data_IF_972998082879
#
_entry.id   IF_972998082879
#
_cell.length_a   1.000
_cell.length_b   1.000
_cell.length_c   1.000
_cell.angle_alpha   90.00
_cell.angle_beta   90.00
_cell.angle_gamma   90.00
#
_symmetry.space_group_name_H-M   'P 1'
#
loop_
_entity.id
_entity.type
_entity.pdbx_description
1 polymer ?
#
# COMPACT_ATOMS: atom_id res chain seq x y z
N UNK A 1 -22.07 -2.26 -9.05
CA UNK A 1 -22.30 -1.30 -8.60
C UNK A 1 -24.09 -1.42 -8.66
N UNK A 2 -24.29 -1.18 -7.06
CA UNK A 2 -26.06 -1.29 -6.17
C UNK A 2 -26.10 -0.12 -6.82
N UNK A 3 -27.26 0.13 -7.57
CA UNK A 3 -27.93 1.11 -7.77
C UNK A 3 -28.85 1.92 -6.70
N UNK A 4 -28.62 1.23 -5.69
CA UNK A 4 -29.39 1.18 -4.17
C UNK A 4 -29.07 1.44 -3.17
N UNK A 5 -27.87 1.58 -3.49
CA UNK A 5 -26.63 1.47 -2.22
C UNK A 5 -27.13 3.48 -1.34
N UNK A 6 -27.32 4.66 -2.55
CA UNK A 6 -27.99 6.16 -1.46
C UNK A 6 -29.23 5.79 -0.75
N UNK A 7 -29.94 5.09 -1.03
CA UNK A 7 -31.65 4.58 -0.40
C UNK A 7 -31.49 4.27 0.96
N UNK A 8 -30.20 2.83 0.86
CA UNK A 8 -29.82 2.17 1.83
C UNK A 8 -29.05 2.94 3.36
N UNK A 9 -29.05 3.75 2.32
CA UNK A 9 -27.40 4.79 3.08
C UNK A 9 -28.54 5.69 3.95
N UNK A 10 -29.11 5.54 3.17
CA UNK A 10 -30.20 7.01 3.94
C UNK A 10 -31.69 6.22 4.96
N UNK A 11 -31.63 5.30 4.80
CA UNK A 11 -33.14 4.29 5.51
C UNK A 11 -32.26 3.92 7.21
N UNK A 12 -31.10 3.62 6.39
CA UNK A 12 -30.26 3.24 7.72
C UNK A 12 -29.46 4.36 9.08
N UNK A 13 -29.47 5.36 7.90
CA UNK A 13 -29.24 6.56 8.82
C UNK A 13 -30.71 7.06 10.05
N UNK A 14 -32.03 6.95 9.47
CA UNK A 14 -32.73 7.43 9.59
C UNK A 14 -32.67 6.41 10.71
N UNK A 15 -32.96 5.08 10.76
CA UNK A 15 -32.59 3.88 12.00
C UNK A 15 -31.93 4.02 13.26
N UNK A 16 -30.61 4.43 12.31
CA UNK A 16 -29.60 4.40 13.52
C UNK A 16 -29.69 5.89 14.41
N UNK A 17 -30.64 6.84 14.16
CA UNK A 17 -30.87 8.20 14.68
C UNK A 17 -31.56 7.91 15.82
N UNK A 18 -32.39 6.86 16.44
CA UNK A 18 -32.96 6.30 17.06
C UNK A 18 -32.69 6.13 18.29
N UNK A 19 -33.26 6.94 19.50
CA UNK A 19 -32.39 7.07 20.85
C UNK A 19 -31.71 5.59 21.44
N UNK A 20 -32.29 4.35 20.98
CA UNK A 20 -31.79 2.92 21.35
C UNK A 20 -30.63 2.71 20.64
N UNK A 21 -30.43 3.28 19.55
CA UNK A 21 -28.91 2.72 18.39
C UNK A 21 -27.93 4.17 18.64
N UNK A 22 -28.38 5.26 19.12
CA UNK A 22 -27.33 6.26 19.42
C UNK A 22 -25.80 6.29 19.98
N UNK A 23 -26.15 4.98 20.82
CA UNK A 23 -24.94 4.93 21.95
C UNK A 23 -23.92 3.85 21.41
N UNK A 24 -24.97 2.71 20.25
CA UNK A 24 -23.85 1.64 19.79
C UNK A 24 -23.15 2.48 18.40
N UNK A 25 -23.90 3.31 18.09
CA UNK A 25 -23.05 5.05 16.54
C UNK A 25 -22.01 5.35 17.29
N UNK A 26 -21.67 5.21 18.39
CA UNK A 26 -20.64 5.93 19.20
C UNK A 26 -20.38 7.49 19.17
N UNK A 27 -21.81 8.19 18.35
CA UNK A 27 -22.33 9.25 17.94
C UNK A 27 -21.73 10.65 19.16
N UNK A 28 -21.56 9.85 20.28
CA UNK A 28 -22.21 10.86 21.57
C UNK A 28 -21.70 12.79 21.49
N UNK A 29 -22.20 13.45 21.01
CA UNK A 29 -21.57 15.11 21.30
C UNK A 29 -21.39 14.92 19.56
N UNK A 30 -21.61 14.28 18.70
CA UNK A 30 -21.36 14.63 17.28
C UNK A 30 -22.51 14.46 16.30
N UNK A 31 -23.86 14.13 16.82
CA UNK A 31 -25.10 14.56 16.62
C UNK A 31 -25.24 16.03 15.99
N UNK A 32 -24.74 16.96 16.52
CA UNK A 32 -25.28 18.21 16.41
C UNK A 32 -24.26 19.07 15.67
N UNK A 33 -23.20 18.07 14.99
CA UNK A 33 -22.44 18.31 13.76
C UNK A 33 -22.35 17.34 12.34
N UNK A 34 -23.91 16.72 12.25
CA UNK A 34 -24.00 16.43 11.22
C UNK A 34 -25.47 17.20 10.38
N UNK A 35 -24.89 17.75 9.04
CA UNK A 35 -25.28 18.27 8.46
C UNK A 35 -26.06 17.50 7.58
N UNK A 36 -27.88 17.50 7.06
CA UNK A 36 -28.49 17.27 6.13
C UNK A 36 -28.10 17.92 4.76
N UNK A 37 -27.79 16.93 3.65
CA UNK A 37 -27.79 17.65 2.50
C UNK A 37 -29.32 17.51 2.06
N UNK A 38 -29.55 18.23 0.22
CA UNK A 38 -30.17 18.57 -0.47
C UNK A 38 -31.54 16.79 -0.56
N UNK A 39 -30.28 15.67 -0.46
CA UNK A 39 -31.16 14.70 -0.72
C UNK A 39 -31.48 13.97 0.37
N UNK A 40 -31.51 14.49 1.30
CA UNK A 40 -31.87 13.82 2.95
C UNK A 40 -30.52 13.17 3.38
N UNK A 41 -29.57 13.09 2.63
CA UNK A 41 -28.59 12.35 3.70
C UNK A 41 -28.09 13.17 4.61
N UNK A 42 -27.36 12.45 5.37
CA UNK A 42 -26.75 12.81 6.37
C UNK A 42 -24.97 12.93 6.39
N UNK A 43 -24.10 13.70 6.26
CA UNK A 43 -23.28 14.30 6.20
C UNK A 43 -22.47 14.78 7.53
N UNK A 44 -21.26 14.13 7.56
CA UNK A 44 -20.36 15.22 8.40
C UNK A 44 -18.94 15.42 7.82
N UNK A 45 -18.86 16.99 7.87
CA UNK A 45 -17.64 17.50 7.03
C UNK A 45 -17.56 17.50 5.56
N UNK A 46 -18.93 17.31 4.70
CA UNK A 46 -19.32 16.93 3.56
C UNK A 46 -19.11 15.84 3.29
N UNK A 47 -18.67 14.75 4.01
CA UNK A 47 -18.82 13.28 3.75
C UNK A 47 -19.89 12.24 4.49
N UNK A 48 -20.48 11.42 3.64
CA UNK A 48 -21.68 10.98 3.47
C UNK A 48 -21.10 10.22 4.84
N UNK A 49 -21.95 9.71 6.31
CA UNK A 49 -21.89 9.43 7.17
C UNK A 49 -22.38 7.88 6.98
N UNK A 50 -21.75 6.96 7.67
CA UNK A 50 -22.13 5.72 7.05
C UNK A 50 -22.22 4.92 8.57
N UNK A 51 -23.86 4.25 9.32
CA UNK A 51 -23.61 3.85 10.01
C UNK A 51 -23.84 2.63 10.35
N UNK A 52 -23.02 2.38 11.87
CA UNK A 52 -22.64 0.56 11.72
C UNK A 52 -24.08 -0.36 11.70
N UNK A 53 -24.97 0.41 11.76
CA UNK A 53 -25.91 -0.62 11.65
C UNK A 53 -26.12 -1.15 10.30
N UNK A 54 -27.29 -2.47 10.07
CA UNK A 54 -26.91 -2.71 8.47
C UNK A 54 -26.03 -3.30 7.57
N UNK A 55 -24.82 -3.39 8.36
CA UNK A 55 -23.73 -4.08 7.16
C UNK A 55 -23.45 -3.39 6.42
N UNK A 56 -23.76 -1.64 6.26
CA UNK A 56 -23.45 -0.75 5.48
C UNK A 56 -21.62 -0.20 5.20
N UNK A 57 -21.51 -0.37 6.49
CA UNK A 57 -19.73 -0.60 6.41
C UNK A 57 -18.98 -1.74 5.75
N UNK A 58 -19.54 -2.92 5.97
CA UNK A 58 -18.74 -3.68 4.97
C UNK A 58 -18.80 -3.81 3.88
N UNK A 59 -19.74 -3.45 3.29
CA UNK A 59 -20.05 -3.35 1.85
C UNK A 59 -19.71 -2.38 1.21
N UNK A 60 -19.59 -1.42 1.65
CA UNK A 60 -18.90 -0.21 1.73
C UNK A 60 -17.64 -0.51 1.21
N UNK A 61 -16.64 -0.92 2.59
CA UNK A 61 -15.70 -1.94 2.19
C UNK A 61 -14.71 -2.49 1.11
N UNK A 62 -15.89 -3.47 1.44
CA UNK A 62 -15.79 -4.63 0.31
C UNK A 62 -15.68 -4.34 -0.96
N UNK A 63 -16.79 -3.52 -1.47
CA UNK A 63 -16.62 -2.43 -2.84
C UNK A 63 -15.08 -2.04 -3.32
N UNK A 64 -15.35 -1.29 -2.00
CA UNK A 64 -13.59 -0.21 -2.03
C UNK A 64 -12.25 -1.09 -2.30
N UNK A 65 -12.68 -2.16 -1.72
CA UNK A 65 -11.71 -3.46 -1.51
C UNK A 65 -11.60 -4.18 -3.08
N UNK A 66 -12.28 -4.32 -3.83
CA UNK A 66 -12.31 -5.38 -4.85
C UNK A 66 -13.18 -4.56 -6.28
N UNK A 67 -12.82 -3.37 -5.78
CA UNK A 67 -13.10 -2.71 -7.55
C UNK A 67 -12.29 -3.16 -8.72
N UNK A 68 -12.45 -2.67 -9.73
CA UNK A 68 -11.73 -2.69 -10.76
C UNK A 68 -10.11 -2.26 -10.80
N UNK A 69 -10.57 -0.68 -10.27
CA UNK A 69 -9.17 0.49 -9.91
C UNK A 69 -8.53 0.08 -8.79
N UNK A 70 -8.24 -0.71 -8.19
CA UNK A 70 -7.83 -0.53 -6.87
C UNK A 70 -7.64 -2.37 -6.00
N UNK A 71 -7.97 -3.23 -7.05
CA UNK A 71 -8.01 -4.82 -6.61
C UNK A 71 -6.78 -5.22 -5.07
N UNK A 72 -7.12 -4.97 -4.11
CA UNK A 72 -6.51 -5.14 -2.91
C UNK A 72 -5.87 -4.06 -2.70
N UNK A 73 -6.36 -3.29 -2.24
CA UNK A 73 -5.51 -1.80 -2.12
C UNK A 73 -5.73 -2.22 -0.36
N UNK A 74 -3.75 -1.62 0.03
CA UNK A 74 -3.44 -1.68 1.79
C UNK A 74 -4.45 -0.62 2.09
N UNK A 75 -4.54 -1.00 3.72
CA UNK A 75 -4.91 0.00 4.63
C UNK A 75 -5.00 1.33 4.57
N UNK A 76 -3.82 2.08 4.31
CA UNK A 76 -3.84 3.79 4.16
C UNK A 76 -4.36 3.85 3.02
N UNK A 77 -4.65 3.32 1.80
CA UNK A 77 -5.01 3.81 0.42
C UNK A 77 -6.24 3.62 0.62
N UNK A 78 -6.98 2.35 0.68
CA UNK A 78 -8.35 2.40 1.07
C UNK A 78 -9.02 3.43 1.78
N UNK A 79 -8.00 3.75 3.01
CA UNK A 79 -8.95 4.81 4.10
C UNK A 79 -8.86 6.20 2.95
N UNK A 80 -7.53 6.49 2.75
CA UNK A 80 -7.71 7.55 1.55
C UNK A 80 -8.42 7.81 0.32
N UNK A 81 -9.13 6.75 -0.02
CA UNK A 81 -9.78 6.49 -1.05
C UNK A 81 -11.46 6.82 -0.75
N UNK A 82 -11.59 5.94 0.70
CA UNK A 82 -13.31 5.86 1.04
C UNK A 82 -13.22 7.49 1.93
N UNK A 83 -12.38 8.20 2.74
CA UNK A 83 -12.35 9.19 2.95
C UNK A 83 -12.60 10.47 2.35
N UNK A 84 -12.80 10.52 0.93
CA UNK A 84 -13.29 11.23 -0.09
C UNK A 84 -14.88 11.51 -0.35
N UNK A 85 -15.11 10.49 -0.03
CA UNK A 85 -16.74 10.59 -0.10
C UNK A 85 -17.38 10.00 1.59
N UNK A 86 -16.94 8.92 2.17
CA UNK A 86 -17.43 8.55 3.58
C UNK A 86 -17.01 8.88 4.52
N UNK A 87 -17.52 8.44 5.74
CA UNK A 87 -16.97 8.75 6.81
C UNK A 87 -17.68 7.99 8.40
N UNK A 88 -17.32 7.70 9.00
CA UNK A 88 -17.60 7.09 10.41
C UNK A 88 -16.75 6.85 11.54
N UNK A 89 -17.04 7.08 13.00
CA UNK A 89 -15.92 7.16 13.71
C UNK A 89 -15.43 5.81 13.98
N UNK A 90 -13.92 5.67 13.78
CA UNK A 90 -13.42 5.00 14.06
C UNK A 90 -12.55 4.36 12.78
N UNK A 91 -12.83 4.79 11.63
CA UNK A 91 -12.87 4.66 10.58
C UNK A 91 -11.54 4.10 9.44
N UNK A 92 -10.20 4.07 10.13
CA UNK A 92 -9.18 4.52 10.11
C UNK A 92 -9.16 2.78 10.89
N UNK A 93 -9.09 2.60 11.95
CA UNK A 93 -9.21 1.06 12.45
C UNK A 93 -9.84 0.21 11.94
N UNK A 94 -11.15 0.70 11.90
CA UNK A 94 -11.84 -0.34 10.99
C UNK A 94 -11.82 -0.89 9.99
N UNK A 95 -11.19 -0.32 8.90
CA UNK A 95 -10.40 -0.40 7.42
C UNK A 95 -9.16 -1.25 7.65
N UNK A 96 -8.46 -0.89 8.61
CA UNK A 96 -6.99 -1.63 9.39
C UNK A 96 -7.21 -3.14 9.57
N UNK A 97 -8.56 -3.14 10.15
CA UNK A 97 -8.88 -4.51 10.92
C UNK A 97 -9.22 -5.47 9.58
N UNK A 98 -10.25 -4.84 8.78
CA UNK A 98 -10.72 -5.47 7.72
C UNK A 98 -9.34 -6.30 6.46
N UNK A 99 -8.67 -5.34 6.06
CA UNK A 99 -7.06 -5.67 5.16
C UNK A 99 -6.63 -6.49 6.01
N UNK A 100 -6.32 -6.17 6.96
CA UNK A 100 -5.92 -7.31 8.06
C UNK A 100 -6.36 -9.07 7.97
N UNK A 101 -7.35 -8.88 7.61
CA UNK A 101 -7.89 -10.36 7.49
C UNK A 101 -8.24 -10.57 6.22
N UNK A 102 -7.85 -10.27 4.85
CA UNK A 102 -7.87 -10.55 3.94
C UNK A 102 -6.38 -11.34 3.66
N UNK A 103 -6.72 -12.76 3.25
CA UNK A 103 -5.38 -13.13 2.89
C UNK A 103 -4.65 -13.04 1.90
N UNK A 104 -5.11 -12.63 0.81
CA UNK A 104 -4.74 -12.03 -0.33
C UNK A 104 -3.39 -10.62 -0.37
N UNK A 105 -3.93 -10.03 0.67
CA UNK A 105 -3.25 -8.54 1.16
C UNK A 105 -2.38 -9.03 2.24
N UNK A 106 -2.65 -10.02 2.85
CA UNK A 106 -1.44 -10.57 3.41
C UNK A 106 -0.35 -11.22 3.23
N UNK A 107 -0.61 -11.99 1.91
CA UNK A 107 0.49 -13.12 1.55
C UNK A 107 1.14 -11.85 0.51
N UNK A 108 0.85 -11.04 0.36
CA UNK A 108 1.80 -9.76 -1.09
C UNK A 108 2.27 -8.73 0.04
N UNK A 109 2.32 -8.44 1.78
CA UNK A 109 2.69 -7.89 2.25
C UNK A 109 4.26 -8.17 2.86
N UNK A 110 5.05 -7.78 2.06
CA UNK A 110 6.86 -7.77 2.44
C UNK A 110 6.92 -7.65 3.95
N UNK A 111 7.07 -8.82 5.10
CA UNK A 111 7.62 -8.99 5.92
C UNK A 111 9.12 -8.82 5.96
N UNK A 112 9.10 -7.09 6.61
CA UNK A 112 10.31 -6.56 6.97
C UNK A 112 11.14 -7.63 8.58
N UNK A 113 11.92 -8.74 7.79
CA UNK A 113 12.99 -9.48 8.66
C UNK A 113 13.92 -8.51 9.16
N UNK A 114 13.94 -8.54 10.11
CA UNK A 114 15.31 -8.27 10.85
C UNK A 114 16.55 -9.09 10.47
N UNK A 115 17.61 -9.43 10.08
CA UNK A 115 18.61 -10.33 10.25
C UNK A 115 18.40 -10.65 12.16
N UNK A 116 17.96 -11.71 12.08
CA UNK A 116 18.23 -12.77 13.35
C UNK A 116 19.86 -13.18 13.70
N UNK A 117 20.46 -12.23 14.99
CA UNK A 117 21.85 -12.86 15.20
C UNK A 117 22.80 -11.19 15.43
N UNK A 118 23.90 -11.68 15.67
CA UNK A 118 24.84 -10.55 15.78
C UNK A 118 25.60 -10.30 13.50
N UNK A 119 26.29 -9.41 13.60
CA UNK A 119 26.67 -8.77 12.36
C UNK A 119 28.18 -9.56 12.49
N UNK A 120 28.08 -10.51 11.51
CA UNK A 120 29.58 -11.67 11.53
C UNK A 120 29.79 -10.84 10.37
N UNK A 121 31.15 -10.31 10.58
CA UNK A 121 32.62 -9.60 9.76
C UNK A 121 32.58 -10.46 8.48
N UNK A 122 32.30 -10.05 7.63
CA UNK A 122 32.91 -10.63 6.22
C UNK A 122 34.38 -10.69 6.68
N UNK A 123 35.07 -11.93 6.00
CA UNK A 123 36.77 -12.24 5.35
C UNK A 123 37.03 -10.91 4.50
N UNK A 124 38.40 -10.60 5.35
CA UNK A 124 38.81 -9.69 4.51
C UNK A 124 40.13 -9.77 3.90
N UNK A 125 40.23 -10.25 2.76
CA UNK A 125 41.27 -10.76 2.20
C UNK A 125 42.71 -10.22 2.48
N UNK A 126 43.43 -10.77 2.36
CA UNK A 126 45.28 -10.80 3.06
C UNK A 126 45.73 -10.31 1.65
N UNK A 127 45.53 -10.38 0.60
CA UNK A 127 46.46 -10.01 -0.41
C UNK A 127 45.52 -8.89 -1.41
N UNK A 128 45.98 -7.92 -2.48
CA UNK A 128 45.58 -7.15 -3.47
C UNK A 128 45.18 -8.27 -4.67
N UNK A 129 43.77 -8.00 -5.44
CA UNK A 129 43.47 -8.93 -6.18
C UNK A 129 43.26 -10.99 -5.69
N UNK A 130 43.01 -10.88 -4.53
CA UNK A 130 42.71 -12.37 -3.49
C UNK A 130 41.36 -12.76 -4.28
N UNK A 131 40.47 -11.59 -3.85
CA UNK A 131 39.00 -11.32 -3.46
C UNK A 131 38.79 -10.36 -4.41
N UNK A 132 38.16 -10.76 -5.83
CA UNK A 132 37.41 -9.81 -6.65
C UNK A 132 35.76 -9.83 -7.05
N UNK A 133 35.62 -8.89 -6.89
CA UNK A 133 33.79 -8.94 -7.78
C UNK A 133 33.62 -8.20 -8.80
N UNK A 134 32.91 -8.92 -9.58
CA UNK A 134 32.65 -7.90 -10.88
C UNK A 134 31.12 -8.02 -11.55
N UNK A 135 31.48 -7.01 -12.74
CA UNK A 135 30.11 -6.73 -12.90
C UNK A 135 30.00 -6.14 -14.78
N UNK A 136 28.93 -5.68 -15.02
CA UNK A 136 28.70 -5.64 -16.57
C UNK A 136 28.06 -4.72 -16.62
N UNK A 137 28.26 -3.81 -17.27
CA UNK A 137 27.47 -2.09 -17.75
C UNK A 137 27.46 -2.47 -19.33
N UNK A 138 26.22 -2.72 -19.54
CA UNK A 138 25.74 -3.81 -20.74
C UNK A 138 25.31 -2.28 -21.51
N UNK A 139 25.05 -2.58 -23.12
CA UNK A 139 23.43 -1.71 -24.00
C UNK A 139 24.48 -0.09 -23.79
N UNK A 140 25.43 -0.06 -23.73
CA UNK A 140 26.00 1.46 -24.04
C UNK A 140 26.16 1.70 -25.44
N UNK A 141 26.06 3.03 -25.64
CA UNK A 141 26.37 3.50 -27.24
C UNK A 141 28.02 2.66 -27.93
N UNK A 142 27.63 2.21 -29.04
CA UNK A 142 29.00 1.69 -29.80
C UNK A 142 30.06 2.40 -30.01
N UNK A 143 31.01 2.46 -29.21
CA UNK A 143 32.27 3.15 -30.12
C UNK A 143 32.77 3.01 -31.02
N UNK A 144 33.64 3.63 -31.62
CA UNK A 144 34.39 3.36 -32.93
C UNK A 144 35.04 2.07 -32.98
N UNK A 145 35.74 1.80 -32.05
CA UNK A 145 35.92 0.12 -31.72
C UNK A 145 34.97 -0.81 -31.89
N UNK A 146 33.78 -0.52 -31.73
CA UNK A 146 32.64 -1.34 -32.15
C UNK A 146 32.46 -2.18 -30.32
N UNK A 147 32.69 -1.50 -29.02
CA UNK A 147 32.34 -2.47 -28.16
C UNK A 147 31.21 -1.29 -27.13
N UNK A 148 30.27 -1.50 -27.19
CA UNK A 148 29.04 -1.69 -26.38
C UNK A 148 28.88 -2.19 -24.87
N UNK A 149 29.82 -2.52 -24.03
CA UNK A 149 29.94 -3.15 -22.93
C UNK A 149 31.14 -3.00 -22.41
N UNK A 150 31.65 -2.86 -21.01
CA UNK A 150 32.00 -2.53 -20.07
C UNK A 150 31.74 -3.94 -19.11
N UNK A 151 33.04 -4.28 -18.68
CA UNK A 151 33.57 -5.29 -18.14
C UNK A 151 34.49 -4.37 -16.82
N UNK A 152 33.58 -4.51 -15.31
CA UNK A 152 34.38 -4.11 -14.43
C UNK A 152 34.64 -5.15 -13.36
N UNK A 153 35.83 -5.04 -12.85
CA UNK A 153 36.62 -5.67 -11.94
C UNK A 153 36.90 -5.68 -10.76
N UNK A 154 36.89 -6.10 -9.69
CA UNK A 154 37.13 -4.63 -8.31
C UNK A 154 37.71 -5.78 -7.37
N UNK A 155 39.09 -5.58 -7.27
CA UNK A 155 39.65 -5.77 -5.67
C UNK A 155 38.80 -5.48 -4.88
N UNK A 156 38.25 -6.19 -3.87
CA UNK A 156 37.37 -6.23 -2.66
C UNK A 156 38.28 -5.34 -1.42
N UNK A 157 39.57 -5.61 -1.23
CA UNK A 157 40.52 -4.89 -0.34
C UNK A 157 41.04 -3.73 -0.24
N UNK A 158 41.55 -3.49 -1.66
CA UNK A 158 41.78 -1.81 -2.22
C UNK A 158 41.11 -1.51 -2.91
N UNK A 159 39.77 -2.03 -3.31
CA UNK A 159 38.67 -0.93 -4.38
C UNK A 159 39.09 -0.90 -5.66
N UNK A 160 40.21 -0.98 -5.94
CA UNK A 160 41.15 -0.93 -7.10
C UNK A 160 40.41 -1.48 -8.40
N UNK A 161 39.93 -0.87 -9.48
CA UNK A 161 39.14 -1.57 -10.50
C UNK A 161 39.90 -1.80 -11.85
N UNK A 162 39.16 -2.82 -12.34
CA UNK A 162 39.71 -2.41 -14.05
C UNK A 162 38.57 -2.52 -14.90
N UNK A 163 38.61 -1.54 -15.95
CA UNK A 163 37.52 -1.43 -16.68
C UNK A 163 37.57 -1.79 -18.14
N UNK A 164 37.02 -2.88 -18.79
CA UNK A 164 37.72 -3.72 -20.21
C UNK A 164 36.68 -3.23 -20.88
N UNK A 165 36.75 -2.56 -22.14
CA UNK A 165 35.72 -2.48 -23.19
C UNK A 165 35.69 -4.03 -23.67
N UNK A 166 34.25 -4.32 -23.74
CA UNK A 166 34.01 -5.58 -24.36
C UNK A 166 33.11 -5.39 -25.53
N UNK A 167 32.31 -6.48 -26.47
CA UNK A 167 31.13 -6.65 -26.45
C UNK A 167 30.31 -7.41 -26.07
N UNK A 168 29.20 -6.86 -26.03
CA UNK A 168 27.73 -7.81 -25.35
C UNK A 168 27.62 -9.45 -26.41
N UNK A 169 28.12 -9.52 -28.08
CA UNK A 169 27.99 -10.72 -28.43
C UNK A 169 29.19 -11.90 -27.63
N UNK A 170 30.26 -11.24 -27.20
CA UNK A 170 31.45 -11.97 -26.78
C UNK A 170 30.59 -12.83 -25.98
N UNK A 171 31.64 -14.52 -26.42
CA UNK A 171 30.85 -15.86 -25.58
C UNK A 171 31.64 -15.88 -24.17
N UNK A 172 31.56 -15.74 -23.40
CA UNK A 172 31.62 -16.39 -22.33
C UNK A 172 32.09 -17.42 -22.05
#
# INVERSE_FOLDING_TARGET
IHSNLPMQIREAQLEALKSENMTIEALRGMEKKLEIRSDGVQCFMDRIWIPKSGGLRELVMEEAHRTKYSVHPGSDKMYLDLKKQYWWPNMKAEIATFVGKCLTCAKVKVEHQKPSGLLQQPEIPEWKWEMITMDFITKLPKCSSGYDTIWVIVDRLTKSAHFIPIKESYKM
#
